data_IF_420474834631
#
_entry.id   IF_420474834631
#
_cell.length_a   1.000
_cell.length_b   1.000
_cell.length_c   1.000
_cell.angle_alpha   90.00
_cell.angle_beta   90.00
_cell.angle_gamma   90.00
#
_symmetry.space_group_name_H-M   'P 1'
#
loop_
_entity.id
_entity.type
_entity.pdbx_description
1 polymer ?
#
# COMPACT_ATOMS: atom_id res chain seq x y z
N UNK A 1 -30.26 17.00 19.18
CA UNK A 1 -29.53 16.06 20.15
C UNK A 1 -28.44 16.80 20.79
N UNK A 2 -28.14 16.20 22.04
CA UNK A 2 -27.23 16.67 22.76
C UNK A 2 -25.90 16.20 21.80
N UNK A 3 -25.46 16.78 21.18
CA UNK A 3 -24.00 16.32 20.67
C UNK A 3 -23.37 15.82 21.86
N UNK A 4 -23.47 15.92 23.42
CA UNK A 4 -22.01 15.43 23.82
C UNK A 4 -22.30 14.17 24.73
N UNK A 5 -23.16 13.61 23.89
CA UNK A 5 -23.19 11.74 24.51
C UNK A 5 -22.59 10.77 23.33
N UNK A 6 -21.95 11.66 21.93
CA UNK A 6 -21.55 10.65 21.20
C UNK A 6 -20.16 10.12 21.31
N UNK A 7 -19.86 9.41 20.93
CA UNK A 7 -18.68 8.71 21.39
C UNK A 7 -17.08 9.48 20.16
N UNK A 8 -16.35 9.83 20.61
CA UNK A 8 -15.51 10.70 20.30
C UNK A 8 -14.84 10.07 19.50
N UNK A 9 -14.36 10.10 17.86
CA UNK A 9 -13.54 9.61 16.91
C UNK A 9 -12.53 10.46 16.84
N UNK A 10 -11.49 10.37 16.54
CA UNK A 10 -10.01 11.23 16.19
C UNK A 10 -10.16 10.44 14.68
N UNK A 11 -9.93 11.40 13.39
CA UNK A 11 -9.58 11.44 12.04
C UNK A 11 -7.99 11.83 11.94
N UNK A 12 -6.86 11.04 11.95
CA UNK A 12 -5.71 11.44 11.50
C UNK A 12 -5.32 12.08 11.17
N UNK A 13 -5.90 12.76 9.73
CA UNK A 13 -5.57 13.22 8.26
C UNK A 13 -7.54 13.67 8.19
N UNK A 14 -7.63 15.20 7.45
CA UNK A 14 -8.44 15.72 7.07
C UNK A 14 -8.16 14.78 5.43
N UNK A 15 -9.75 14.00 5.12
CA UNK A 15 -10.16 13.48 3.92
C UNK A 15 -10.89 14.17 3.18
N UNK A 16 -10.93 13.21 1.59
CA UNK A 16 -11.79 13.73 0.48
C UNK A 16 -13.34 14.54 0.92
N UNK A 17 -13.93 15.53 0.52
CA UNK A 17 -15.48 15.26 1.05
C UNK A 17 -16.26 14.19 0.81
N UNK A 18 -17.24 13.63 1.63
CA UNK A 18 -18.22 12.65 1.44
C UNK A 18 -17.75 11.55 1.88
N UNK A 19 -16.29 11.07 2.53
CA UNK A 19 -15.73 10.05 2.76
C UNK A 19 -15.98 9.75 4.26
N UNK A 20 -16.63 10.51 4.77
CA UNK A 20 -16.88 10.36 6.42
C UNK A 20 -18.18 10.55 6.55
N UNK A 21 -18.83 10.77 5.55
CA UNK A 21 -20.48 11.31 5.93
C UNK A 21 -21.35 9.57 6.56
N UNK A 22 -20.96 8.58 6.43
CA UNK A 22 -20.94 7.28 7.04
C UNK A 22 -21.13 7.48 8.52
N UNK A 23 -20.03 7.86 8.69
CA UNK A 23 -20.09 8.45 11.10
C UNK A 23 -20.72 9.59 10.65
N UNK A 24 -21.22 10.86 10.67
CA UNK A 24 -22.23 11.79 10.52
C UNK A 24 -23.32 11.46 11.55
N UNK A 25 -23.92 12.15 12.46
CA UNK A 25 -24.51 11.55 13.28
C UNK A 25 -24.27 10.09 14.30
N UNK A 26 -23.49 9.48 14.16
CA UNK A 26 -22.83 8.70 15.13
C UNK A 26 -21.96 8.77 15.67
N UNK A 27 -20.99 9.54 15.59
CA UNK A 27 -19.67 9.99 16.32
C UNK A 27 -18.95 11.43 16.18
N UNK A 28 -18.80 12.04 17.36
CA UNK A 28 -18.49 13.06 17.11
C UNK A 28 -16.51 13.12 16.52
N UNK A 29 -15.88 13.79 15.84
CA UNK A 29 -14.93 13.81 15.08
C UNK A 29 -14.19 15.14 15.34
N UNK A 30 -12.83 14.76 15.75
CA UNK A 30 -12.25 15.65 15.90
C UNK A 30 -10.93 15.44 14.57
N UNK A 31 -10.86 16.24 13.65
CA UNK A 31 -10.01 15.48 12.30
C UNK A 31 -8.85 16.53 12.18
N UNK A 32 -7.57 15.78 11.80
CA UNK A 32 -6.22 16.51 11.55
C UNK A 32 -5.76 16.86 10.29
N UNK A 33 -4.91 17.64 10.29
CA UNK A 33 -4.49 18.18 8.90
C UNK A 33 -4.08 17.40 7.86
N UNK A 34 -4.23 17.41 6.82
CA UNK A 34 -3.86 16.97 5.22
C UNK A 34 -3.15 16.24 5.05
N UNK A 35 -1.74 16.34 5.45
CA UNK A 35 -0.86 16.55 5.01
C UNK A 35 -0.11 16.27 6.56
N UNK A 36 -0.24 15.28 7.47
CA UNK A 36 0.20 14.22 8.49
C UNK A 36 1.19 13.41 8.71
N UNK A 37 2.56 13.72 9.18
CA UNK A 37 3.36 12.44 9.26
C UNK A 37 3.32 11.78 10.78
N UNK A 38 2.64 12.39 11.49
CA UNK A 38 2.05 12.22 13.71
C UNK A 38 0.99 13.10 13.44
N UNK A 39 0.46 12.26 14.81
CA UNK A 39 -0.96 12.92 15.59
C UNK A 39 -0.40 14.79 15.82
N UNK A 40 -1.27 15.85 15.18
CA UNK A 40 -1.65 16.90 15.76
C UNK A 40 -1.65 17.13 16.86
N UNK A 41 -0.98 18.50 17.71
CA UNK A 41 -1.33 18.94 19.17
C UNK A 41 -2.45 18.70 19.39
N UNK A 42 -3.26 19.35 18.69
CA UNK A 42 -4.41 19.73 18.74
C UNK A 42 -5.67 18.09 18.78
N UNK A 43 -4.96 16.88 17.87
CA UNK A 43 -5.79 15.44 18.17
C UNK A 43 -5.22 15.16 19.75
N UNK A 44 -3.69 15.10 19.81
CA UNK A 44 -3.22 14.71 21.03
C UNK A 44 -3.99 15.17 22.51
N UNK A 45 -4.50 16.45 22.28
CA UNK A 45 -5.41 16.88 23.74
C UNK A 45 -6.43 16.45 23.77
N UNK A 46 -7.28 15.37 23.11
CA UNK A 46 -8.68 14.81 22.94
C UNK A 46 -8.65 13.21 22.92
N UNK A 47 -6.86 12.17 23.14
CA UNK A 47 -6.67 11.72 23.01
C UNK A 47 -7.16 10.24 24.30
N UNK A 48 -7.17 11.48 25.54
CA UNK A 48 -7.69 10.78 26.51
C UNK A 48 -9.55 10.68 26.88
N UNK A 49 -9.71 11.17 26.04
CA UNK A 49 -11.41 10.65 25.27
C UNK A 49 -11.68 9.89 24.63
N UNK A 50 -10.48 9.98 23.53
CA UNK A 50 -11.05 9.29 22.00
C UNK A 50 -11.39 8.01 22.53
N UNK A 51 -12.35 7.39 21.89
CA UNK A 51 -13.41 6.39 21.78
C UNK A 51 -12.96 5.20 20.89
N UNK A 52 -12.64 6.29 19.33
CA UNK A 52 -12.50 5.38 18.09
C UNK A 52 -11.03 6.62 17.60
N UNK A 53 -9.95 5.84 16.74
CA UNK A 53 -9.15 6.13 16.29
C UNK A 53 -9.19 5.33 14.37
N UNK A 54 -9.36 6.29 13.79
CA UNK A 54 -9.11 6.60 12.48
C UNK A 54 -7.77 7.08 11.64
N UNK A 55 -6.84 5.95 11.51
CA UNK A 55 -5.17 6.09 11.31
C UNK A 55 -5.12 6.28 9.47
N UNK A 56 -3.96 6.89 8.97
CA UNK A 56 -3.31 6.36 7.61
C UNK A 56 -1.79 5.64 8.20
N UNK A 57 -1.12 5.57 7.07
CA UNK A 57 -0.19 4.65 7.44
C UNK A 57 1.03 5.07 8.14
N UNK A 58 0.53 6.68 7.99
CA UNK A 58 1.98 7.82 8.58
C UNK A 58 1.62 7.94 9.97
N UNK A 59 0.71 7.41 10.93
CA UNK A 59 0.34 7.73 12.35
C UNK A 59 0.85 6.08 13.04
N UNK A 60 1.69 6.22 13.72
CA UNK A 60 2.30 5.02 14.60
C UNK A 60 1.41 4.91 15.62
N UNK A 61 0.54 3.81 15.32
CA UNK A 61 -0.21 3.31 17.02
C UNK A 61 0.15 2.47 17.94
N UNK A 62 1.19 2.81 18.78
CA UNK A 62 1.36 2.04 19.53
C UNK A 62 1.76 2.20 20.88
N UNK A 63 2.51 1.17 21.72
CA UNK A 63 2.27 1.63 23.24
C UNK A 63 2.01 3.36 24.00
N UNK A 64 2.85 3.78 23.49
CA UNK A 64 3.06 5.06 24.21
C UNK A 64 1.98 6.06 23.27
N UNK A 65 1.33 5.81 21.86
CA UNK A 65 -0.26 6.38 22.05
C UNK A 65 -1.72 6.03 22.78
N UNK A 66 -0.93 4.18 22.22
CA UNK A 66 -2.47 3.73 23.43
C UNK A 66 -2.74 3.83 25.06
N UNK A 67 -1.46 3.84 25.80
CA UNK A 67 -1.12 4.24 27.02
C UNK A 67 -1.94 5.78 27.26
N UNK A 68 -1.89 6.54 26.32
CA UNK A 68 -2.90 8.15 26.33
C UNK A 68 -4.28 8.06 25.85
N UNK A 69 -4.59 6.84 25.44
CA UNK A 69 -6.04 6.42 25.02
C UNK A 69 -6.70 5.45 26.09
N UNK A 70 -7.08 6.00 27.29
CA UNK A 70 -7.57 4.76 28.12
C UNK A 70 -9.14 4.54 27.95
N UNK A 71 -10.24 4.94 26.89
CA UNK A 71 -11.22 4.85 26.62
C UNK A 71 -11.66 4.52 25.04
N UNK A 72 -10.58 4.13 24.83
CA UNK A 72 -9.85 3.83 22.90
C UNK A 72 -10.85 1.97 22.75
N UNK A 73 -11.70 2.48 22.23
CA UNK A 73 -12.31 0.64 21.79
C UNK A 73 -11.99 0.37 20.29
N UNK A 74 -11.72 0.95 19.49
CA UNK A 74 -10.93 0.77 18.17
C UNK A 74 -10.41 1.18 17.31
N UNK A 75 -9.70 0.77 16.75
CA UNK A 75 -8.33 1.91 15.62
C UNK A 75 -9.22 1.16 14.33
N UNK A 76 -9.52 1.87 13.51
CA UNK A 76 -10.27 2.06 12.13
C UNK A 76 -8.33 2.32 11.10
N UNK A 77 -7.30 1.01 10.45
CA UNK A 77 -6.36 1.98 9.48
C UNK A 77 -6.68 1.94 8.01
N UNK A 78 -7.27 3.28 7.59
CA UNK A 78 -7.02 3.16 6.32
C UNK A 78 -5.89 2.77 5.37
N UNK A 79 -5.76 1.18 5.36
CA UNK A 79 -4.27 0.79 4.59
C UNK A 79 -5.11 -0.92 4.46
N UNK A 80 -4.47 -1.26 3.36
CA UNK A 80 -3.76 -2.97 3.49
C UNK A 80 -3.04 -3.13 4.28
N UNK A 81 -1.96 -2.63 4.74
CA UNK A 81 -0.60 -2.83 5.70
C UNK A 81 -1.47 -2.18 6.74
N UNK A 82 -0.48 -3.04 8.17
CA UNK A 82 -0.34 -2.62 9.24
C UNK A 82 0.88 -1.82 10.53
N UNK A 83 1.85 -2.67 9.55
CA UNK A 83 2.81 -1.81 10.22
C UNK A 83 3.27 -0.92 11.02
N UNK A 84 2.16 0.22 10.95
CA UNK A 84 2.18 1.47 11.82
C UNK A 84 1.04 0.82 12.88
N UNK A 85 0.72 -0.23 13.06
CA UNK A 85 -0.23 -0.83 14.33
C UNK A 85 0.18 -1.57 15.35
N UNK A 86 0.72 -1.28 16.33
CA UNK A 86 1.47 -2.58 17.51
C UNK A 86 -0.15 -3.22 18.04
N UNK A 87 -0.16 -4.31 16.97
CA UNK A 87 -1.24 -5.13 16.95
C UNK A 87 -1.12 -6.09 18.61
N UNK A 88 0.16 -6.24 19.16
CA UNK A 88 -0.02 -7.02 20.83
C UNK A 88 -0.02 -5.87 21.46
N UNK A 89 -0.16 -4.68 21.47
CA UNK A 89 -0.70 -3.97 22.38
C UNK A 89 -1.67 -3.24 22.18
N UNK A 90 -2.38 -3.57 21.25
CA UNK A 90 -4.02 -3.44 20.92
C UNK A 90 -4.62 -5.11 21.46
N UNK A 91 -4.37 -5.64 21.15
CA UNK A 91 -4.71 -7.01 21.62
C UNK A 91 -4.77 -7.24 23.49
N UNK A 92 -3.67 -6.68 23.76
CA UNK A 92 -3.72 -6.68 25.30
C UNK A 92 -4.39 -6.14 26.01
N UNK A 93 -5.58 -5.00 25.11
CA UNK A 93 -6.01 -4.12 25.69
C UNK A 93 -7.61 -4.32 25.45
N UNK A 94 -7.19 -4.91 24.51
CA UNK A 94 -8.66 -5.79 23.69
C UNK A 94 -8.97 -4.72 22.93
N UNK A 95 -8.24 -3.81 21.73
CA UNK A 95 -8.99 -3.00 21.13
C UNK A 95 -8.79 -3.47 19.66
N UNK A 96 -10.17 -3.65 18.83
CA UNK A 96 -10.03 -4.34 17.91
C UNK A 96 -9.24 -3.40 16.78
N UNK A 97 -8.23 -3.67 15.86
CA UNK A 97 -8.12 -3.34 14.99
C UNK A 97 -8.47 -3.35 13.50
N UNK A 98 -9.43 -2.42 12.67
CA UNK A 98 -9.64 -2.66 11.41
C UNK A 98 -8.69 -2.13 10.22
N UNK A 99 -8.40 -2.94 9.20
CA UNK A 99 -7.94 -2.52 8.48
C UNK A 99 -8.76 -2.32 6.45
N UNK A 100 -7.82 -2.74 4.96
CA UNK A 100 -8.71 -2.11 4.31
C UNK A 100 -7.90 -3.10 2.73
N UNK A 101 -7.96 -4.66 3.33
CA UNK A 101 -7.63 -5.86 2.63
C UNK A 101 -8.50 -5.56 1.00
N UNK A 102 -7.57 -6.07 0.05
CA UNK A 102 -8.16 -6.43 -1.62
C UNK A 102 -8.83 -4.46 -2.39
N UNK A 103 -8.91 -3.92 -1.17
CA UNK A 103 -9.64 -2.47 -2.26
C UNK A 103 -8.55 -1.73 -3.09
N UNK A 104 -7.22 -2.15 -3.00
CA UNK A 104 -6.34 -1.20 -3.98
C UNK A 104 -5.54 -2.56 -4.66
N UNK A 105 -5.89 -3.93 -4.88
CA UNK A 105 -5.14 -4.60 -5.46
C UNK A 105 -4.95 -4.38 -6.34
N UNK A 106 -6.07 -4.68 -7.33
CA UNK A 106 -5.88 -3.61 -8.27
C UNK A 106 -5.10 -2.51 -8.78
N UNK A 107 -5.49 -1.65 -8.31
CA UNK A 107 -4.97 -0.43 -8.70
C UNK A 107 -3.49 -0.61 -8.81
N UNK A 108 -2.76 -1.21 -7.41
CA UNK A 108 -1.52 -1.16 -6.80
C UNK A 108 -0.57 -1.79 -8.33
N UNK A 109 -1.67 -3.31 -8.66
CA UNK A 109 -1.13 -4.36 -9.81
C UNK A 109 -0.56 -3.07 -10.77
N UNK A 110 -1.98 -2.59 -11.27
CA UNK A 110 -1.68 -1.68 -12.59
C UNK A 110 -0.75 -0.50 -12.66
N UNK A 111 -0.38 0.16 -11.06
CA UNK A 111 0.43 1.24 -10.95
C UNK A 111 2.30 0.43 -11.17
N UNK A 112 2.16 -1.08 -10.80
CA UNK A 112 3.19 -1.68 -10.34
C UNK A 112 3.37 -1.77 -12.06
N UNK A 113 2.67 -2.25 -12.89
CA UNK A 113 2.68 -2.33 -14.46
C UNK A 113 3.59 -1.18 -15.49
N UNK A 114 2.40 -0.41 -14.53
CA UNK A 114 2.83 0.97 -15.23
C UNK A 114 4.53 1.53 -15.17
N UNK A 115 4.75 1.72 -13.68
CA UNK A 115 6.00 1.43 -13.68
C UNK A 115 7.43 0.95 -14.08
N UNK A 116 7.03 -0.35 -14.16
CA UNK A 116 7.94 -1.37 -15.15
C UNK A 116 7.69 -0.77 -16.59
N UNK A 117 6.45 -0.71 -17.38
CA UNK A 117 7.19 -0.20 -18.12
C UNK A 117 7.85 1.00 -18.72
N UNK A 118 7.75 2.28 -17.84
CA UNK A 118 7.89 3.52 -17.96
C UNK A 118 9.72 3.07 -17.54
N UNK A 119 10.02 2.03 -16.82
CA UNK A 119 11.70 2.10 -16.84
C UNK A 119 12.30 1.46 -18.07
N UNK A 120 11.44 -0.21 -18.44
CA UNK A 120 11.69 -1.22 -19.42
C UNK A 120 12.17 -0.07 -20.65
N UNK A 121 10.81 0.76 -21.16
CA UNK A 121 10.72 1.70 -22.31
C UNK A 121 11.16 2.81 -22.28
N UNK A 122 12.31 3.08 -21.57
CA UNK A 122 12.82 4.54 -20.53
C UNK A 122 12.23 5.67 -21.20
N UNK A 123 10.57 5.60 -20.79
CA UNK A 123 9.82 6.73 -21.28
C UNK A 123 9.97 8.06 -20.09
N UNK A 124 10.70 8.07 -19.10
CA UNK A 124 10.99 9.64 -18.25
C UNK A 124 11.76 10.23 -19.07
N UNK A 125 12.91 9.22 -19.65
CA UNK A 125 13.79 9.72 -20.20
C UNK A 125 13.32 10.10 -21.54
N UNK A 126 12.72 9.67 -22.18
CA UNK A 126 12.28 9.66 -23.35
C UNK A 126 11.15 10.87 -23.38
N UNK A 127 10.50 11.29 -22.70
CA UNK A 127 9.45 12.44 -22.25
C UNK A 127 10.38 14.06 -21.83
N UNK A 128 11.25 13.58 -21.14
CA UNK A 128 12.13 14.80 -20.80
C UNK A 128 13.08 15.38 -22.07
N UNK A 129 13.86 14.51 -22.72
CA UNK A 129 14.25 14.96 -23.65
C UNK A 129 13.21 15.55 -25.34
N UNK A 130 12.19 15.02 -24.75
CA UNK A 130 11.40 15.62 -26.23
C UNK A 130 10.84 16.96 -25.55
N UNK A 131 10.06 17.01 -24.22
CA UNK A 131 9.89 18.18 -23.63
C UNK A 131 11.21 19.59 -23.96
N UNK A 132 12.41 19.03 -23.69
CA UNK A 132 13.63 19.79 -23.73
C UNK A 132 13.55 20.22 -25.09
N UNK A 133 13.08 20.04 -26.16
CA UNK A 133 13.83 20.13 -27.87
C UNK A 133 14.39 19.57 -28.68
N UNK A 134 15.25 18.50 -27.74
CA UNK A 134 16.56 17.62 -28.05
C UNK A 134 16.16 16.44 -28.75
N UNK A 135 14.94 16.23 -29.45
CA UNK A 135 14.26 14.96 -30.16
C UNK A 135 14.13 16.31 -31.64
N UNK A 136 15.17 15.60 -32.47
CA UNK A 136 15.10 16.06 -33.58
C UNK A 136 14.94 15.09 -34.75
N UNK A 137 15.08 14.10 -34.95
CA UNK A 137 14.45 13.08 -35.78
C UNK A 137 14.64 12.18 -35.24
N UNK A 138 13.96 10.74 -35.95
CA UNK A 138 13.93 9.73 -35.48
C UNK A 138 15.19 8.83 -35.82
N UNK A 139 15.82 7.74 -35.00
CA UNK A 139 17.00 6.94 -34.77
C UNK A 139 16.76 5.65 -34.22
N UNK A 140 17.16 4.77 -35.26
CA UNK A 140 16.86 3.20 -34.69
C UNK A 140 17.54 3.15 -33.29
N UNK A 141 18.33 3.58 -32.66
CA UNK A 141 19.20 3.75 -31.61
C UNK A 141 19.02 4.52 -30.38
N UNK A 142 18.30 5.28 -30.76
CA UNK A 142 17.37 6.33 -29.88
C UNK A 142 16.51 5.58 -28.92
N UNK A 143 16.75 6.26 -27.62
CA UNK A 143 15.55 5.61 -26.78
C UNK A 143 15.52 4.09 -26.54
N UNK A 144 16.70 2.81 -26.81
CA UNK A 144 16.38 1.67 -27.02
C UNK A 144 15.96 1.41 -25.44
N UNK A 145 14.66 0.65 -25.13
CA UNK A 145 14.63 -0.42 -24.24
C UNK A 145 14.64 -1.76 -23.77
N UNK A 146 13.99 -1.69 -22.79
CA UNK A 146 13.94 -3.55 -23.09
C UNK A 146 12.84 -4.07 -22.79
N UNK A 147 12.36 -5.78 -24.06
CA UNK A 147 11.39 -5.66 -23.87
C UNK A 147 10.80 -6.71 -23.18
N UNK A 148 9.59 -6.37 -22.72
CA UNK A 148 8.82 -7.08 -21.19
C UNK A 148 8.62 -9.05 -22.19
N UNK A 149 8.15 -9.10 -23.51
CA UNK A 149 8.00 -10.26 -24.08
C UNK A 149 9.35 -11.43 -23.84
N UNK A 150 8.96 -12.47 -22.88
CA UNK A 150 10.19 -13.44 -23.15
C UNK A 150 10.81 -13.06 -21.76
N UNK A 151 10.96 -11.96 -21.24
CA UNK A 151 11.73 -11.08 -19.93
C UNK A 151 11.16 -12.18 -18.73
N UNK A 152 12.06 -12.36 -17.79
CA UNK A 152 11.48 -12.90 -16.76
C UNK A 152 11.28 -11.83 -15.43
N UNK A 153 9.94 -12.10 -15.10
CA UNK A 153 10.14 -11.22 -14.29
C UNK A 153 9.60 -12.15 -12.67
N UNK A 154 10.76 -11.64 -11.22
CA UNK A 154 10.75 -12.11 -10.10
C UNK A 154 9.40 -11.64 -9.52
N UNK A 155 9.27 -12.05 -8.34
CA UNK A 155 7.92 -11.63 -7.85
C UNK A 155 8.14 -11.99 -6.28
N UNK A 156 9.01 -10.90 -5.35
CA UNK A 156 8.98 -11.19 -4.19
C UNK A 156 8.10 -11.13 -2.77
N UNK A 157 6.88 -11.87 -2.37
CA UNK A 157 5.53 -11.85 -1.93
C UNK A 157 4.47 -11.93 -2.90
N UNK A 158 4.01 -13.41 -2.67
CA UNK A 158 2.99 -13.54 -3.80
C UNK A 158 1.07 -13.76 -3.20
N UNK A 159 1.49 -12.93 -2.26
CA UNK A 159 0.51 -12.43 -2.17
C UNK A 159 -0.68 -12.02 -2.66
N UNK A 160 -1.98 -10.99 -2.24
CA UNK A 160 -3.08 -10.74 -3.18
C UNK A 160 -2.39 -9.47 -4.27
N UNK A 161 -1.75 -8.75 -4.25
CA UNK A 161 -0.89 -7.84 -5.14
C UNK A 161 0.07 -8.45 -5.86
N UNK A 162 0.97 -9.49 -5.39
CA UNK A 162 1.77 -10.16 -6.32
C UNK A 162 1.23 -11.06 -7.37
N UNK A 163 0.33 -11.47 -6.40
CA UNK A 163 -0.58 -12.16 -7.71
C UNK A 163 -0.95 -11.98 -9.09
N UNK A 164 -1.75 -10.57 -8.62
CA UNK A 164 -2.50 -9.85 -9.31
C UNK A 164 -0.95 -8.92 -10.50
N UNK A 165 -0.06 -8.62 -10.03
CA UNK A 165 0.95 -8.26 -10.89
C UNK A 165 1.16 -9.58 -11.52
N UNK A 166 1.34 -10.91 -11.28
CA UNK A 166 1.56 -11.82 -11.82
C UNK A 166 0.84 -12.59 -13.21
N UNK A 167 -0.57 -12.12 -13.01
CA UNK A 167 -1.63 -12.13 -13.97
C UNK A 167 -1.50 -11.29 -15.26
N UNK A 168 -1.23 -9.74 -14.57
CA UNK A 168 -1.18 -8.98 -15.51
C UNK A 168 0.29 -9.36 -16.83
N UNK A 169 1.15 -9.58 -15.83
CA UNK A 169 2.64 -10.04 -16.76
C UNK A 169 2.12 -11.09 -17.52
N UNK A 170 1.58 -12.46 -17.41
CA UNK A 170 1.24 -12.98 -18.18
C UNK A 170 1.10 -12.36 -19.96
N UNK A 171 0.18 -11.52 -19.54
CA UNK A 171 -0.49 -10.75 -20.63
C UNK A 171 0.38 -10.26 -21.31
N UNK A 172 1.65 -10.07 -20.89
CA UNK A 172 2.79 -8.85 -22.13
C UNK A 172 3.61 -10.27 -22.06
N UNK A 173 3.67 -11.32 -21.73
CA UNK A 173 4.44 -12.96 -22.52
C UNK A 173 5.29 -13.30 -21.73
N UNK A 174 5.71 -12.56 -20.18
CA UNK A 174 6.58 -13.05 -19.10
C UNK A 174 6.87 -13.95 -18.86
N UNK A 175 7.97 -14.75 -18.28
CA UNK A 175 8.24 -15.45 -17.33
C UNK A 175 7.76 -15.17 -15.96
N UNK A 176 7.24 -15.78 -15.09
CA UNK A 176 7.38 -15.31 -13.72
C UNK A 176 7.49 -16.29 -12.82
N UNK A 177 8.76 -15.98 -12.15
CA UNK A 177 9.04 -16.54 -10.89
C UNK A 177 8.90 -15.72 -9.60
N UNK A 178 8.91 -16.57 -8.60
CA UNK A 178 8.62 -16.42 -7.11
C UNK A 178 8.78 -16.88 -6.09
N UNK A 179 9.55 -15.94 -4.78
CA UNK A 179 9.53 -16.60 -3.67
C UNK A 179 8.86 -15.77 -2.69
N UNK A 180 8.33 -16.57 -1.53
CA UNK A 180 7.62 -16.64 -0.77
C UNK A 180 7.69 -17.29 0.32
N UNK A 181 7.83 -16.94 1.28
CA UNK A 181 7.84 -18.13 2.80
C UNK A 181 7.04 -19.06 2.91
N UNK A 182 5.67 -18.38 2.71
CA UNK A 182 4.29 -19.77 2.49
C UNK A 182 3.51 -19.50 1.18
N UNK A 183 4.28 -20.10 0.04
CA UNK A 183 3.74 -19.49 -1.17
C UNK A 183 2.36 -20.61 -1.38
N UNK A 184 1.15 -20.04 -1.42
CA UNK A 184 -0.05 -21.00 -2.66
C UNK A 184 0.33 -21.68 -3.52
N UNK A 185 0.57 -22.71 -3.77
CA UNK A 185 1.32 -23.31 -4.77
C UNK A 185 0.07 -23.80 -5.98
N UNK A 186 -1.30 -23.59 -5.65
CA UNK A 186 -2.00 -24.13 -6.08
C UNK A 186 -2.38 -23.00 -7.41
N UNK A 187 -2.80 -21.61 -6.45
CA UNK A 187 -2.56 -20.12 -7.36
C UNK A 187 -1.39 -20.10 -8.27
N UNK A 188 -0.39 -20.30 -7.93
CA UNK A 188 0.84 -19.95 -8.23
C UNK A 188 0.78 -20.81 -9.63
N UNK A 189 0.28 -22.24 -9.99
CA UNK A 189 0.10 -23.01 -11.23
C UNK A 189 -1.08 -22.45 -11.83
N UNK A 190 -2.22 -21.89 -11.30
CA UNK A 190 -3.12 -21.00 -12.29
C UNK A 190 -2.33 -19.97 -13.02
N UNK A 191 -1.49 -19.42 -12.30
CA UNK A 191 -0.16 -18.16 -13.12
C UNK A 191 0.13 -18.54 -13.83
N UNK A 192 0.94 -19.86 -14.13
CA UNK A 192 2.17 -20.59 -14.43
C UNK A 192 3.23 -19.65 -14.35
N UNK A 193 3.42 -19.50 -12.13
CA UNK A 193 4.21 -18.81 -11.86
C UNK A 193 5.37 -20.02 -11.60
N UNK A 194 6.40 -20.08 -11.24
CA UNK A 194 7.39 -21.06 -10.58
C UNK A 194 8.04 -20.65 -9.31
N UNK A 195 7.67 -21.22 -7.84
CA UNK A 195 8.01 -21.07 -6.73
C UNK A 195 9.51 -20.81 -7.05
N UNK A 196 10.90 -20.41 -6.53
CA UNK A 196 12.08 -20.67 -6.39
C UNK A 196 13.09 -20.00 -5.00
N UNK A 197 13.69 -20.62 -4.61
CA UNK A 197 14.61 -19.68 -3.74
C UNK A 197 14.80 -18.39 -3.90
N UNK A 198 15.32 -17.25 -3.27
CA UNK A 198 15.35 -15.70 -3.22
C UNK A 198 16.41 -15.59 -3.76
N UNK A 199 17.62 -16.52 -4.05
CA UNK A 199 19.07 -16.05 -4.49
C UNK A 199 18.95 -16.50 -5.86
N UNK A 200 18.06 -17.95 -6.37
CA UNK A 200 17.89 -18.18 -7.61
C UNK A 200 16.77 -16.95 -8.37
N UNK A 201 15.62 -16.44 -8.00
CA UNK A 201 14.95 -15.52 -8.19
C UNK A 201 16.10 -14.40 -8.12
N UNK A 202 16.88 -13.83 -7.68
CA UNK A 202 17.51 -12.44 -8.06
C UNK A 202 18.36 -12.70 -9.01
N UNK A 203 19.32 -13.75 -9.31
CA UNK A 203 19.81 -14.11 -10.22
C UNK A 203 19.41 -14.36 -11.86
N UNK A 204 18.07 -14.86 -11.49
CA UNK A 204 17.34 -15.17 -13.05
C UNK A 204 16.23 -13.96 -13.62
N UNK A 205 15.60 -13.24 -12.69
CA UNK A 205 15.48 -11.94 -13.10
C UNK A 205 15.92 -10.82 -13.81
N UNK A 206 14.93 -10.78 -14.90
CA UNK A 206 15.24 -9.41 -15.59
C UNK A 206 14.74 -8.01 -15.24
N UNK A 207 13.62 -8.22 -14.43
CA UNK A 207 12.52 -7.57 -13.47
C UNK A 207 12.15 -8.11 -12.57
N UNK A 208 12.61 -7.34 -11.23
CA UNK A 208 12.43 -7.65 -9.54
C UNK A 208 11.19 -6.88 -9.29
N UNK A 209 10.37 -7.17 -8.71
CA UNK A 209 8.76 -6.62 -7.99
C UNK A 209 8.76 -6.78 -6.85
N UNK A 210 9.09 -6.29 -6.11
CA UNK A 210 8.54 -6.43 -4.08
C UNK A 210 7.29 -6.00 -4.02
N UNK A 211 6.60 -7.32 -3.25
CA UNK A 211 5.02 -7.22 -2.27
C UNK A 211 5.04 -7.80 -1.11
N UNK A 212 5.82 -7.34 -0.33
CA UNK A 212 6.05 -7.85 1.08
C UNK A 212 5.69 -6.83 1.65
N UNK A 213 5.69 -6.68 3.11
CA UNK A 213 5.41 -5.58 3.94
C UNK A 213 7.33 -4.90 4.42
N UNK A 214 7.59 -3.73 5.07
CA UNK A 214 8.64 -3.43 5.15
C UNK A 214 8.79 -3.91 6.76
N UNK A 215 9.54 -4.81 6.84
CA UNK A 215 10.91 -4.95 8.29
C UNK A 215 11.39 -4.38 8.54
#
# INVERSE_FOLDING_TARGET
MNNSSLPLVLVSHTLPDGWLDNLENHCRMVIGPKDANELSTELENFLPEAEGLFTLLTINVNEALLSKTPKLKVVSNMAVGYDNVDLDACTQRGIPVGNTPGVLTDGTADLTMAIMLAAARRIIEANLDARQGRWKTWSPTGWLGKDLRGATLGIIGMGQIGSAVAERATGFGMKIIFSDPDPDLEKAEGLKAKHVPLETLIKDSDFISLHIPLT
#
